data_IF_867520864391
#
_entry.id   IF_867520864391
#
_cell.length_a   1.000
_cell.length_b   1.000
_cell.length_c   1.000
_cell.angle_alpha   90.00
_cell.angle_beta   90.00
_cell.angle_gamma   90.00
#
_symmetry.space_group_name_H-M   'P 1'
#
loop_
_entity.id
_entity.type
_entity.pdbx_description
1 polymer ?
#
# COMPACT_ATOMS: atom_id res chain seq x y z
N UNK A 1 -16.15 -4.14 11.28
CA UNK A 1 -14.76 -4.28 11.62
C UNK A 1 -14.78 -3.11 12.34
N UNK A 2 -14.36 -3.15 13.84
CA UNK A 2 -13.79 -2.20 14.95
C UNK A 2 -12.55 -2.38 15.12
N UNK A 3 -12.15 -1.13 15.35
CA UNK A 3 -10.70 -0.47 15.39
C UNK A 3 -10.29 -0.17 16.92
N UNK A 4 -9.45 -0.24 17.52
CA UNK A 4 -9.08 0.10 18.47
C UNK A 4 -7.33 0.39 18.97
N UNK A 5 -7.37 0.89 20.52
CA UNK A 5 -5.95 1.22 20.81
C UNK A 5 -4.61 -0.30 20.77
N UNK A 6 -5.34 -1.45 20.63
CA UNK A 6 -4.88 -2.35 21.22
C UNK A 6 -4.20 -2.83 19.83
N UNK A 7 -4.74 -2.30 18.24
CA UNK A 7 -4.32 -2.75 17.22
C UNK A 7 -3.21 -2.65 16.42
N UNK A 8 -2.13 -3.27 16.34
CA UNK A 8 -0.74 -2.89 15.33
C UNK A 8 -1.22 -3.87 14.13
N UNK A 9 -1.56 -2.08 13.06
CA UNK A 9 -1.73 -2.03 11.40
C UNK A 9 -0.49 -2.59 10.71
N UNK A 10 -0.21 -3.30 9.82
CA UNK A 10 0.71 -3.01 8.69
C UNK A 10 0.20 -3.01 7.38
N UNK A 11 0.27 -2.27 6.82
CA UNK A 11 -0.38 -1.70 5.62
C UNK A 11 1.05 -1.98 4.22
N UNK A 12 0.80 -3.61 4.16
CA UNK A 12 1.75 -3.65 2.40
C UNK A 12 1.48 -3.14 1.64
N UNK A 13 1.75 -1.76 0.97
CA UNK A 13 1.42 -1.62 -0.23
C UNK A 13 2.77 -1.91 -1.41
N UNK A 14 1.98 -2.00 -2.35
CA UNK A 14 3.09 -1.89 -3.29
C UNK A 14 3.89 -0.57 -4.15
N UNK A 15 3.09 -0.03 -4.45
CA UNK A 15 3.29 1.74 -4.58
C UNK A 15 2.86 2.75 -3.63
N UNK A 16 3.64 3.58 -4.15
CA UNK A 16 3.61 4.77 -2.82
C UNK A 16 2.17 5.59 -3.89
N UNK A 17 1.24 5.56 -2.99
CA UNK A 17 -0.38 5.89 -3.25
C UNK A 17 -1.50 5.18 -2.89
N UNK A 18 -1.22 3.49 -3.21
CA UNK A 18 -2.29 2.45 -2.72
C UNK A 18 -2.60 2.71 -1.82
N UNK A 19 -1.79 2.95 -0.72
CA UNK A 19 -2.27 2.99 0.99
C UNK A 19 -3.36 4.28 1.07
N UNK A 20 -3.50 4.87 0.23
CA UNK A 20 -4.50 6.33 0.22
C UNK A 20 -5.48 5.51 -0.67
N UNK A 21 -5.52 5.22 -1.78
CA UNK A 21 -6.72 4.70 -2.17
C UNK A 21 -7.50 3.50 -2.01
N UNK A 22 -6.75 2.82 -1.06
CA UNK A 22 -6.62 1.32 -0.53
C UNK A 22 -7.71 1.26 0.77
N UNK A 23 -6.87 2.33 1.70
CA UNK A 23 -7.02 2.25 2.97
C UNK A 23 -6.98 3.39 3.81
N UNK A 24 -6.55 4.36 2.97
CA UNK A 24 -6.99 6.01 3.75
C UNK A 24 -7.89 6.27 4.55
N UNK A 25 -9.03 5.88 4.40
CA UNK A 25 -9.71 6.38 5.30
C UNK A 25 -9.90 5.23 6.73
N UNK A 26 -9.62 3.71 6.67
CA UNK A 26 -9.43 3.02 7.59
C UNK A 26 -8.08 3.64 8.65
N UNK A 27 -7.57 3.68 7.71
CA UNK A 27 -5.43 4.45 8.56
C UNK A 27 -5.80 5.46 9.25
N UNK A 28 -6.68 6.89 8.57
CA UNK A 28 -7.24 7.72 9.85
C UNK A 28 -7.82 7.57 10.84
N UNK A 29 -8.87 6.63 10.47
CA UNK A 29 -9.81 6.03 11.52
C UNK A 29 -8.99 5.34 12.46
N UNK A 30 -7.98 4.25 12.21
CA UNK A 30 -7.06 4.04 13.05
C UNK A 30 -6.52 4.53 14.08
N UNK A 31 -5.61 5.73 13.50
CA UNK A 31 -5.04 6.56 14.07
C UNK A 31 -5.90 7.34 15.17
N UNK A 32 -7.20 7.55 15.02
CA UNK A 32 -8.45 8.72 15.61
C UNK A 32 -8.56 7.61 16.54
N UNK A 33 -8.46 6.12 16.57
CA UNK A 33 -8.66 5.19 18.32
C UNK A 33 -7.53 4.85 18.78
N UNK A 34 -5.97 5.45 18.19
CA UNK A 34 -4.83 5.11 19.02
C UNK A 34 -4.63 3.83 18.87
N UNK A 35 -4.70 3.49 17.53
CA UNK A 35 -4.08 2.27 16.92
C UNK A 35 -2.92 2.37 16.75
N UNK A 36 -1.90 1.74 16.45
CA UNK A 36 -0.36 1.62 16.03
C UNK A 36 -0.93 1.55 14.61
N UNK A 37 -0.35 2.34 13.49
CA UNK A 37 0.27 2.35 12.17
C UNK A 37 1.19 2.32 11.56
N UNK A 38 1.60 1.12 10.57
CA UNK A 38 3.46 1.40 9.85
C UNK A 38 2.91 0.82 8.48
N UNK A 39 3.12 1.39 7.90
CA UNK A 39 2.92 1.41 5.97
C UNK A 39 4.41 0.66 5.57
N UNK A 40 4.13 0.07 4.92
CA UNK A 40 5.70 -0.52 4.00
C UNK A 40 5.19 -0.62 2.13
N UNK A 41 5.95 0.22 1.35
CA UNK A 41 5.38 0.23 0.32
C UNK A 41 6.53 -0.70 -0.46
N UNK A 42 6.63 -1.11 -1.86
CA UNK A 42 7.18 -2.01 -1.99
C UNK A 42 8.21 -1.49 -3.17
N UNK A 43 8.13 -0.54 -3.88
CA UNK A 43 8.42 -0.03 -5.07
C UNK A 43 8.70 1.47 -5.09
N UNK A 44 9.48 1.65 -5.90
CA UNK A 44 9.63 3.22 -6.31
C UNK A 44 8.32 3.97 -6.81
N UNK A 45 7.41 3.11 -7.15
CA UNK A 45 6.06 3.40 -8.07
C UNK A 45 6.07 4.46 -9.04
N UNK A 46 7.46 4.82 -9.71
CA UNK A 46 7.65 5.51 -11.47
C UNK A 46 8.43 4.82 -12.17
N UNK A 47 9.47 3.91 -11.75
CA UNK A 47 10.54 3.71 -12.71
C UNK A 47 9.97 2.88 -13.98
N UNK A 48 8.86 2.29 -14.09
CA UNK A 48 8.45 1.60 -15.37
C UNK A 48 7.97 2.62 -16.27
N UNK A 49 7.78 3.39 -16.26
CA UNK A 49 7.60 4.32 -17.30
C UNK A 49 8.61 5.45 -17.78
N UNK A 50 9.85 4.44 -17.49
CA UNK A 50 10.93 4.78 -18.91
C UNK A 50 11.39 3.43 -19.53
N UNK A 51 11.49 3.58 -20.59
CA UNK A 51 11.57 2.80 -21.46
C UNK A 51 13.00 2.22 -20.94
N UNK A 52 14.03 2.89 -20.77
CA UNK A 52 15.40 2.88 -19.99
C UNK A 52 15.62 2.54 -18.42
N UNK A 53 15.53 1.74 -17.89
CA UNK A 53 15.86 1.53 -16.33
C UNK A 53 17.01 1.54 -16.16
N UNK A 54 17.49 2.67 -15.31
CA UNK A 54 18.92 3.32 -14.86
C UNK A 54 19.02 4.04 -13.59
N UNK A 55 18.88 3.67 -12.22
CA UNK A 55 19.15 4.28 -11.52
C UNK A 55 20.16 5.66 -11.30
N UNK A 56 21.11 5.21 -12.46
CA UNK A 56 21.70 6.39 -12.94
C UNK A 56 21.13 7.43 -13.75
N UNK A 57 19.85 7.39 -14.10
CA UNK A 57 19.64 8.63 -14.93
C UNK A 57 19.00 9.93 -14.14
N UNK A 58 18.77 10.96 -14.03
CA UNK A 58 19.05 11.63 -13.69
C UNK A 58 17.43 11.97 -13.58
N UNK A 59 16.67 12.06 -14.72
CA UNK A 59 15.05 12.18 -14.49
C UNK A 59 14.41 10.89 -13.85
N UNK A 60 15.21 9.77 -13.97
CA UNK A 60 14.44 8.69 -13.00
C UNK A 60 14.62 8.65 -11.51
N UNK A 61 15.60 9.55 -11.19
CA UNK A 61 15.95 10.09 -10.05
C UNK A 61 14.83 11.39 -9.31
N UNK A 62 14.77 12.03 -10.26
CA UNK A 62 13.83 13.37 -9.78
C UNK A 62 12.54 12.80 -9.92
N UNK A 63 12.38 12.21 -10.65
CA UNK A 63 10.67 11.43 -10.51
C UNK A 63 10.27 10.61 -9.35
N UNK A 64 11.12 9.76 -9.09
CA UNK A 64 11.68 8.71 -7.41
C UNK A 64 11.27 10.16 -6.61
N UNK A 65 12.53 10.88 -6.17
CA UNK A 65 12.00 11.98 -5.38
C UNK A 65 10.51 12.69 -5.28
N UNK A 66 10.15 12.95 -6.80
CA UNK A 66 9.21 13.98 -6.20
C UNK A 66 7.92 12.61 -6.25
N UNK A 67 7.97 11.64 -6.68
CA UNK A 67 6.91 10.73 -5.55
C UNK A 67 6.97 10.41 -4.16
N UNK A 68 8.57 10.33 -3.88
CA UNK A 68 8.68 10.19 -2.01
C UNK A 68 8.23 11.36 -1.89
N UNK A 69 8.04 12.64 -2.44
CA UNK A 69 8.17 14.09 -1.55
C UNK A 69 6.40 14.17 -1.38
N UNK A 70 5.76 13.45 -2.55
CA UNK A 70 4.20 13.61 -2.45
C UNK A 70 3.54 12.40 -1.42
N UNK A 71 4.43 11.05 -1.47
CA UNK A 71 3.81 10.03 -0.38
C UNK A 71 4.26 10.42 0.77
N UNK A 72 5.24 11.39 1.36
CA UNK A 72 5.48 11.69 2.39
C UNK A 72 4.49 12.99 3.26
N UNK A 73 4.07 13.75 2.38
CA UNK A 73 3.11 14.99 2.68
C UNK A 73 1.74 14.25 3.00
N UNK A 74 1.12 12.78 2.17
CA UNK A 74 0.15 12.04 2.02
C UNK A 74 0.13 11.20 3.10
N UNK A 75 1.33 11.04 3.73
CA UNK A 75 0.93 10.08 5.19
C UNK A 75 1.41 11.11 6.37
N UNK A 76 1.77 12.48 6.15
CA UNK A 76 1.54 13.69 7.31
C UNK A 76 0.16 13.94 7.23
N UNK A 77 -0.84 13.87 6.32
CA UNK A 77 -1.83 14.08 6.42
C UNK A 77 -2.94 13.02 6.83
N UNK A 78 -2.38 11.58 6.78
CA UNK A 78 -3.13 10.50 6.97
C UNK A 78 -2.52 10.31 8.75
N UNK A 79 -1.76 11.08 8.77
CA UNK A 79 -1.55 10.57 10.57
C UNK A 79 -0.15 9.83 10.62
N UNK A 80 0.15 9.14 9.89
CA UNK A 80 1.23 8.11 9.82
C UNK A 80 2.50 8.42 10.24
N UNK A 81 2.80 7.81 11.41
CA UNK A 81 4.26 8.34 11.64
C UNK A 81 5.48 7.18 11.14
N UNK A 82 5.31 6.27 11.35
CA UNK A 82 6.07 4.72 10.87
C UNK A 82 5.84 4.16 9.69
N UNK A 83 7.02 4.79 8.77
CA UNK A 83 6.41 4.32 7.21
C UNK A 83 8.07 3.87 6.91
N UNK A 84 8.13 3.40 5.52
CA UNK A 84 9.18 2.67 4.97
C UNK A 84 8.91 2.55 3.65
N UNK A 85 9.49 3.21 2.74
CA UNK A 85 9.39 3.42 1.36
C UNK A 85 10.46 2.17 0.92
N UNK A 86 10.06 0.68 0.09
CA UNK A 86 10.80 0.32 -0.60
C UNK A 86 11.75 0.79 -1.50
N UNK A 87 12.48 0.13 -2.51
CA UNK A 87 13.40 0.86 -3.91
C UNK A 87 13.09 -0.65 -4.63
N UNK A 88 12.55 -1.42 -4.37
CA UNK A 88 12.50 -2.57 -6.39
C UNK A 88 11.96 -1.65 -6.95
N UNK A 89 12.39 -1.87 -8.47
CA UNK A 89 12.18 -1.26 -9.45
C UNK A 89 10.44 -1.38 -9.09
N UNK A 90 9.25 -0.26 -10.31
CA UNK A 90 8.22 0.13 -10.46
C UNK A 90 7.75 -1.06 -11.54
N UNK A 91 7.21 -1.79 -11.46
CA UNK A 91 6.09 -3.03 -12.08
C UNK A 91 7.27 -3.82 -12.18
N UNK A 92 7.80 -4.41 -11.69
CA UNK A 92 9.19 -5.73 -12.29
C UNK A 92 9.24 -6.22 -10.87
N UNK A 93 8.54 -6.53 -10.18
CA UNK A 93 8.94 -7.37 -8.79
C UNK A 93 8.68 -9.08 -9.40
N UNK A 94 7.82 -8.86 -10.60
CA UNK A 94 8.29 -10.28 -10.56
C UNK A 94 9.38 -10.55 -11.23
N UNK A 95 10.41 -9.72 -11.28
CA UNK A 95 12.26 -10.15 -12.01
C UNK A 95 13.01 -9.78 -10.31
N UNK A 96 12.45 -9.56 -8.82
CA UNK A 96 13.05 -9.78 -8.36
C UNK A 96 12.53 -10.96 -7.28
N UNK A 97 13.76 -11.83 -6.92
CA UNK A 97 13.45 -13.42 -6.26
C UNK A 97 12.63 -12.71 -5.18
N UNK A 98 11.36 -13.35 -5.30
CA UNK A 98 9.89 -13.49 -3.90
C UNK A 98 10.36 -13.87 -2.54
N UNK A 99 11.60 -14.33 -2.28
CA UNK A 99 12.17 -14.57 -0.79
C UNK A 99 12.99 -13.24 -0.60
N UNK A 100 13.49 -12.35 -0.94
CA UNK A 100 13.92 -10.85 -1.22
C UNK A 100 12.91 -10.07 -0.60
N UNK A 101 11.96 -9.86 -1.49
CA UNK A 101 10.49 -9.40 -0.88
C UNK A 101 9.76 -9.53 0.72
N UNK A 102 9.95 -11.05 0.28
CA UNK A 102 9.71 -11.60 2.00
C UNK A 102 10.28 -11.21 3.08
N UNK A 103 11.70 -11.38 2.69
CA UNK A 103 12.70 -10.99 4.07
C UNK A 103 12.56 -9.15 4.43
N UNK A 104 12.26 -8.58 2.95
CA UNK A 104 11.89 -7.12 3.82
C UNK A 104 10.82 -7.00 4.38
N UNK A 105 9.94 -7.59 4.13
CA UNK A 105 8.81 -7.93 5.07
C UNK A 105 8.68 -8.20 6.60
N UNK A 106 9.18 -9.24 6.26
CA UNK A 106 9.58 -10.12 7.73
C UNK A 106 10.68 -9.10 8.80
N UNK A 107 11.70 -8.74 8.23
CA UNK A 107 12.37 -7.29 9.19
C UNK A 107 11.47 -6.41 9.43
N UNK A 108 10.68 -5.70 8.62
CA UNK A 108 9.58 -4.93 9.53
C UNK A 108 8.76 -5.69 10.89
N UNK A 109 8.26 -6.67 9.85
CA UNK A 109 7.18 -7.16 11.03
C UNK A 109 7.77 -7.59 12.49
N UNK A 110 8.65 -8.50 12.31
CA UNK A 110 10.04 -8.81 13.36
C UNK A 110 9.98 -6.98 14.10
N UNK A 111 10.33 -6.46 14.01
CA UNK A 111 10.06 -5.01 14.12
C UNK A 111 9.00 -4.87 15.05
N UNK A 112 8.08 -4.39 13.97
CA UNK A 112 6.70 -3.89 14.65
C UNK A 112 5.45 -4.91 15.23
N UNK A 113 6.19 -6.04 15.02
CA UNK A 113 5.03 -6.87 15.43
C UNK A 113 3.24 -6.70 15.55
N UNK A 114 3.14 -6.77 14.08
CA UNK A 114 1.60 -6.44 14.56
C UNK A 114 0.23 -7.35 14.15
N UNK A 115 -0.61 -7.34 14.89
CA UNK A 115 -1.45 -8.34 14.79
C UNK A 115 -2.40 -8.23 13.23
N UNK A 116 -2.37 -7.24 13.22
CA UNK A 116 -3.42 -7.26 11.46
C UNK A 116 -2.45 -6.80 10.59
N UNK A 117 -2.49 -7.15 9.59
CA UNK A 117 -2.08 -6.97 8.29
C UNK A 117 -2.85 -6.42 7.23
N UNK A 118 -2.76 -5.54 6.11
CA UNK A 118 -3.63 -4.86 4.98
C UNK A 118 -3.11 -5.18 3.89
N UNK A 119 -3.21 -5.71 2.57
CA UNK A 119 -2.41 -6.04 1.36
C UNK A 119 -3.39 -6.18 0.13
N UNK A 120 -2.54 -5.78 -0.92
CA UNK A 120 -3.66 -5.97 -1.98
C UNK A 120 -4.26 -7.02 -2.37
N UNK A 121 -5.89 -6.83 -3.26
CA UNK A 121 -6.54 -7.95 -3.59
C UNK A 121 -5.46 -9.35 -4.55
N UNK A 122 -5.72 -10.89 -4.30
CA UNK A 122 -4.75 -11.45 -5.17
C UNK A 122 -5.16 -11.24 -6.72
N UNK A 123 -6.65 -10.79 -7.13
CA UNK A 123 -7.21 -10.59 -8.15
C UNK A 123 -6.88 -9.13 -9.02
N UNK A 124 -6.19 -8.71 -8.94
CA UNK A 124 -5.75 -7.47 -9.09
C UNK A 124 -4.62 -7.56 -10.63
N UNK A 125 -4.74 -6.59 -11.56
CA UNK A 125 -4.29 -6.79 -12.92
C UNK A 125 -2.58 -6.71 -13.01
N UNK A 126 -2.80 -5.56 -11.83
CA UNK A 126 -1.12 -4.96 -11.43
C UNK A 126 -0.32 -6.19 -11.19
N UNK A 127 0.68 -6.39 -11.58
CA UNK A 127 1.75 -7.49 -10.97
C UNK A 127 1.68 -7.55 -10.04
N UNK A 128 2.83 -6.15 -9.31
CA UNK A 128 3.05 -5.97 -8.27
C UNK A 128 2.18 -6.22 -7.01
N UNK A 129 1.14 -5.71 -7.26
CA UNK A 129 0.08 -6.25 -6.21
C UNK A 129 0.11 -7.68 -6.34
N UNK A 130 -0.43 -8.35 -7.13
CA UNK A 130 -0.15 -9.96 -7.32
C UNK A 130 1.09 -10.23 -6.23
N UNK A 131 2.03 -9.24 -6.60
CA UNK A 131 3.30 -9.97 -5.44
C UNK A 131 3.76 -9.98 -4.24
N UNK A 132 2.75 -8.82 -4.01
CA UNK A 132 2.26 -7.98 -3.11
C UNK A 132 1.88 -8.94 -1.52
N UNK A 133 0.72 -9.61 -3.09
CA UNK A 133 0.11 -10.57 -1.58
C UNK A 133 0.22 -11.40 -1.46
N UNK A 134 1.14 -12.21 -2.68
CA UNK A 134 1.77 -13.37 -2.57
C UNK A 134 2.60 -13.31 -1.37
N UNK A 135 3.60 -12.61 -1.36
CA UNK A 135 4.55 -12.22 -0.36
C UNK A 135 4.06 -12.21 1.33
N UNK A 136 2.79 -11.31 1.65
CA UNK A 136 2.17 -11.57 2.24
C UNK A 136 1.37 -12.71 2.65
N UNK A 137 0.96 -13.61 2.00
CA UNK A 137 0.46 -14.49 2.62
C UNK A 137 1.50 -15.57 3.03
N UNK A 138 2.87 -15.65 2.41
CA UNK A 138 4.00 -16.11 3.61
C UNK A 138 4.21 -15.61 4.33
N UNK A 139 4.38 -14.57 4.80
CA UNK A 139 4.44 -13.74 6.17
C UNK A 139 3.69 -13.87 7.32
N UNK A 140 2.51 -14.42 6.70
CA UNK A 140 0.99 -14.76 7.30
C UNK A 140 0.67 -16.05 8.24
N UNK A 141 1.49 -16.92 7.98
CA UNK A 141 1.49 -18.46 8.02
C UNK A 141 1.51 -18.56 9.61
N UNK A 142 0.66 -18.93 9.85
CA UNK A 142 0.32 -19.58 11.40
C UNK A 142 1.36 -20.51 12.15
N UNK A 143 2.45 -19.59 12.48
CA UNK A 143 3.49 -19.95 13.15
C UNK A 143 3.58 -19.68 15.11
N UNK A 144 4.06 -20.40 15.57
CA UNK A 144 4.26 -20.12 16.90
C UNK A 144 4.94 -18.75 17.79
N UNK A 145 5.80 -17.94 16.29
CA UNK A 145 5.91 -16.93 16.19
C UNK A 145 5.33 -15.94 15.98
N UNK A 146 4.18 -16.04 14.89
CA UNK A 146 3.85 -15.13 14.19
C UNK A 146 2.37 -14.36 15.09
N UNK A 147 2.64 -12.84 15.16
CA UNK A 147 2.13 -11.93 15.73
C UNK A 147 0.52 -11.71 14.84
N UNK A 148 0.60 -11.90 13.81
CA UNK A 148 -0.46 -11.55 12.95
C UNK A 148 -1.43 -12.65 13.17
N UNK A 149 -2.64 -12.10 13.49
CA UNK A 149 -3.88 -12.49 13.15
C UNK A 149 -4.90 -12.25 12.55
N UNK A 150 -5.04 -11.38 11.89
CA UNK A 150 -5.90 -11.22 10.75
C UNK A 150 -5.29 -10.49 9.77
N UNK A 151 -5.96 -10.80 8.60
CA UNK A 151 -5.37 -10.44 7.30
C UNK A 151 -6.72 -10.24 6.96
N UNK A 152 -6.41 -8.47 5.56
CA UNK A 152 -7.54 -8.46 5.01
C UNK A 152 -6.98 -7.87 3.38
N UNK A 153 -7.52 -7.85 2.62
CA UNK A 153 -6.70 -7.02 1.47
C UNK A 153 -8.05 -5.92 0.58
N UNK A 154 -7.41 -5.06 0.66
CA UNK A 154 -7.74 -3.83 -0.25
C UNK A 154 -8.16 -3.77 -1.46
N UNK A 155 -9.36 -2.87 -2.22
CA UNK A 155 -9.54 -2.53 -3.45
C UNK A 155 -9.05 -1.66 -3.55
N UNK A 156 -8.05 -1.65 -4.93
CA UNK A 156 -7.68 -0.10 -5.75
C UNK A 156 -8.63 -0.29 -6.44
N UNK A 157 -8.78 0.89 -7.48
CA UNK A 157 -9.93 1.41 -8.24
C UNK A 157 -9.11 1.59 -9.35
N UNK A 158 -9.53 1.20 -10.35
CA UNK A 158 -8.72 0.86 -11.99
C UNK A 158 -7.81 -0.84 -12.36
N UNK A 159 -7.70 -1.03 -11.11
CA UNK A 159 -6.52 -2.39 -11.39
C UNK A 159 -7.81 -3.55 -10.81
N UNK A 160 -8.58 -3.68 -9.87
CA UNK A 160 -9.49 -4.58 -9.63
C UNK A 160 -10.48 -4.87 -10.64
N UNK A 161 -10.65 -4.16 -11.11
CA UNK A 161 -12.06 -3.99 -11.88
C UNK A 161 -11.83 -4.66 -13.16
N UNK A 162 -10.39 -4.25 -13.57
CA UNK A 162 -10.30 -5.23 -15.15
C UNK A 162 -9.95 -6.37 -15.05
N UNK A 163 -10.20 -7.19 -13.74
CA UNK A 163 -9.62 -8.72 -14.24
C UNK A 163 -11.20 -9.57 -15.21
N UNK A 164 -10.57 -10.07 -15.83
CA UNK A 164 -11.26 -11.46 -16.92
C UNK A 164 -12.52 -11.70 -15.88
N UNK A 165 -11.54 -12.45 -15.08
CA UNK A 165 -12.03 -14.13 -14.74
C UNK A 165 -12.42 -14.10 -13.19
N UNK A 166 -12.57 -13.04 -12.53
CA UNK A 166 -12.97 -12.97 -11.22
C UNK A 166 -12.57 -11.49 -10.42
N UNK A 167 -13.93 -11.52 -10.14
CA UNK A 167 -14.41 -9.64 -9.11
C UNK A 167 -13.56 -9.43 -7.89
N UNK A 168 -13.53 -8.56 -7.63
CA UNK A 168 -13.19 -8.13 -6.00
C UNK A 168 -14.69 -8.19 -5.23
N UNK A 169 -14.66 -8.98 -4.44
CA UNK A 169 -16.01 -9.51 -3.43
C UNK A 169 -15.38 -8.81 -2.10
N UNK A 170 -15.65 -7.80 -2.01
CA UNK A 170 -15.74 -7.25 0.03
C UNK A 170 -16.61 -8.25 0.71
N UNK A 171 -15.93 -8.46 1.65
CA UNK A 171 -16.68 -8.80 2.52
C UNK A 171 -16.49 -8.07 4.04
N UNK A 172 -15.90 -7.26 4.23
CA UNK A 172 -15.52 -6.32 4.92
C UNK A 172 -16.02 -4.82 4.85
N UNK A 173 -16.85 -4.51 5.47
CA UNK A 173 -17.11 -2.74 5.22
C UNK A 173 -16.81 -1.97 6.00
N UNK A 174 -16.18 -1.02 6.01
CA UNK A 174 -15.75 0.39 7.11
C UNK A 174 -16.57 1.64 6.94
N UNK A 175 -16.84 2.40 7.56
CA UNK A 175 -17.90 3.44 7.39
C UNK A 175 -16.80 4.61 7.59
N UNK A 176 -16.22 5.21 6.26
CA UNK A 176 -15.09 6.58 6.78
C UNK A 176 -15.95 7.70 6.35
N UNK A 177 -16.97 8.07 6.58
CA UNK A 177 -17.80 9.20 6.63
C UNK A 177 -16.77 10.09 6.95
N UNK A 178 -16.56 10.08 8.08
CA UNK A 178 -15.69 11.07 8.77
C UNK A 178 -14.71 11.37 8.69
N UNK A 179 -13.78 10.58 7.80
CA UNK A 179 -12.34 10.23 7.61
C UNK A 179 -12.51 10.73 5.84
N UNK A 180 -13.45 10.36 5.01
CA UNK A 180 -13.38 10.92 3.82
C UNK A 180 -12.86 11.52 3.54
N UNK A 181 -13.36 13.08 3.46
CA UNK A 181 -12.25 14.79 3.36
C UNK A 181 -10.78 14.80 3.63
N UNK A 182 -10.74 13.77 4.74
CA UNK A 182 -8.59 13.64 5.03
C UNK A 182 -8.40 12.79 4.13
N UNK A 183 -8.98 11.29 3.88
CA UNK A 183 -8.36 10.78 2.78
C UNK A 183 -7.96 11.61 1.34
N UNK A 184 -9.17 12.40 0.82
CA UNK A 184 -9.22 13.53 -0.39
C UNK A 184 -7.59 14.18 -0.12
N UNK A 185 -7.81 14.86 0.72
CA UNK A 185 -7.05 15.55 0.96
C UNK A 185 -5.35 15.14 0.89
N UNK A 186 -5.11 13.94 1.72
CA UNK A 186 -4.12 13.03 1.31
C UNK A 186 -3.57 12.77 -0.09
N UNK A 187 -5.04 12.32 -0.85
CA UNK A 187 -5.15 12.16 -2.53
C UNK A 187 -4.28 12.91 -3.34
N UNK A 188 -5.21 14.47 -3.41
CA UNK A 188 -4.47 15.48 -3.42
C UNK A 188 -3.01 15.45 -3.60
N UNK A 189 -2.22 15.31 -2.79
CA UNK A 189 -1.04 14.85 -2.39
C UNK A 189 0.03 14.39 -3.84
N UNK A 190 -0.86 13.62 -3.91
CA UNK A 190 0.00 12.91 -5.69
C UNK A 190 -0.32 13.19 -6.69
N UNK A 191 -0.43 14.44 -7.16
CA UNK A 191 -0.83 15.09 -7.92
C UNK A 191 0.06 14.99 -9.42
N UNK A 192 1.15 13.76 -8.97
CA UNK A 192 1.22 13.11 -10.80
C UNK A 192 0.75 11.62 -11.16
N UNK A 193 -0.53 11.40 -10.13
CA UNK A 193 -0.90 10.34 -10.09
C UNK A 193 -2.79 10.29 -10.23
N UNK A 194 -3.40 11.87 -10.08
CA UNK A 194 -4.32 12.18 -10.41
C UNK A 194 -4.53 12.06 -11.72
N UNK A 195 -5.91 12.05 -12.15
CA UNK A 195 -6.15 11.78 -13.47
C UNK A 195 -8.01 12.98 -13.30
N UNK A 196 -8.42 13.26 -14.70
CA UNK A 196 -9.37 14.08 -15.14
C UNK A 196 -10.32 13.44 -14.54
N UNK A 197 -11.83 13.93 -14.42
CA UNK A 197 -12.82 12.84 -14.86
C UNK A 197 -13.59 12.24 -16.17
N UNK A 198 -13.63 11.18 -16.73
CA UNK A 198 -13.89 10.30 -15.71
C UNK A 198 -13.70 8.56 -14.98
N UNK A 199 -12.19 9.23 -14.84
CA UNK A 199 -11.04 8.53 -14.63
C UNK A 199 -11.08 7.74 -12.89
N UNK A 200 -11.48 6.68 -12.55
CA UNK A 200 -11.23 6.00 -11.50
C UNK A 200 -10.30 7.27 -10.15
N UNK A 201 -9.51 7.41 -10.83
CA UNK A 201 -8.38 8.01 -9.92
C UNK A 201 -8.78 9.73 -9.80
N UNK A 202 -9.41 10.11 -10.68
CA UNK A 202 -10.15 11.81 -10.42
C UNK A 202 -10.51 12.08 -8.67
N UNK A 203 -9.76 13.07 -8.45
CA UNK A 203 -10.11 13.46 -7.12
C UNK A 203 -11.43 13.98 -6.84
#
# INVERSE_FOLDING_TARGET
MQIDKNQKILIIAAHQDDEVLGCGGLIVKAIKNKAKVKLLTLSDGVSSRFNNFSLKNPEIINSIKKRTNEAIKAQKILGIKDFFFGKFPDNRLDHVPLLDIIKMIEFHVKKFKPNMVLTHNQYETNIDHKIAYKATEVISRPTKKNTIKKVYSFEIPCSVNWTFNKKFNPTTYINIQKEFNKKIKAWNCYASETQPFPFPRSG
#
